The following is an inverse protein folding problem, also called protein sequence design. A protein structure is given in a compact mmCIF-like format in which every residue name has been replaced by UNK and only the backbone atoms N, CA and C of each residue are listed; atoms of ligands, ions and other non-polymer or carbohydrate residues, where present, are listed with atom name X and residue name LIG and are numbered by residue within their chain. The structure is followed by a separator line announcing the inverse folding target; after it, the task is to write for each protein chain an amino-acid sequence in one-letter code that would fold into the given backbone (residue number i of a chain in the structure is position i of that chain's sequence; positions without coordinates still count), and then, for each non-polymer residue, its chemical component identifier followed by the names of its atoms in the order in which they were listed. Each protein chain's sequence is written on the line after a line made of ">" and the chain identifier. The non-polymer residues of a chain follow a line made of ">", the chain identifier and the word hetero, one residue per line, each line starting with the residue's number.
data_IF_689413368032
#
_entry.id   IF_689413368032
#
_cell.length_a   1.000
_cell.length_b   1.000
_cell.length_c   1.000
_cell.angle_alpha   90.00
_cell.angle_beta   90.00
_cell.angle_gamma   90.00
#
_symmetry.space_group_name_H-M   'P 1'
#
loop_
_entity.id
_entity.type
_entity.pdbx_description
1 polymer ?
#
# COMPACT_ATOMS: atom_id res chain seq x y z
N UNK A 1 -5.73 10.67 21.60
CA UNK A 1 -6.62 9.22 21.28
C UNK A 1 -7.27 9.02 22.07
N UNK A 2 -8.33 9.17 22.39
CA UNK A 2 -8.96 9.49 24.13
C UNK A 2 -9.40 7.70 24.30
N UNK A 3 -9.42 6.54 23.40
CA UNK A 3 -9.47 5.32 23.85
C UNK A 3 -9.65 4.38 22.20
N UNK A 4 -8.90 3.19 22.69
CA UNK A 4 -8.75 2.32 22.07
C UNK A 4 -9.06 1.13 22.49
N UNK A 5 -9.55 -0.17 22.26
CA UNK A 5 -9.83 -1.26 22.62
C UNK A 5 -10.25 -2.48 21.70
N UNK A 6 -9.34 -3.75 21.94
CA UNK A 6 -9.55 -4.65 20.94
C UNK A 6 -10.29 -5.58 22.00
N UNK A 7 -11.65 -5.72 21.88
CA UNK A 7 -12.44 -6.45 22.92
C UNK A 7 -12.81 -7.90 22.37
N UNK A 8 -12.73 -8.08 21.02
CA UNK A 8 -12.56 -9.46 20.74
C UNK A 8 -14.01 -10.36 21.67
N UNK A 9 -14.88 -9.98 21.93
CA UNK A 9 -16.13 -10.38 22.93
C UNK A 9 -17.62 -10.20 21.78
N UNK A 10 -18.14 -12.12 22.37
CA UNK A 10 -19.47 -11.70 21.84
C UNK A 10 -20.11 -10.88 22.74
N UNK A 11 -21.19 -10.57 22.18
CA UNK A 11 -22.19 -9.56 22.44
C UNK A 11 -23.38 -10.12 23.58
N UNK A 12 -23.76 -9.94 24.34
CA UNK A 12 -24.91 -10.33 25.41
C UNK A 12 -25.77 -9.52 25.52
N UNK A 13 -27.26 -9.99 25.55
CA UNK A 13 -28.57 -9.13 25.48
C UNK A 13 -28.71 -8.56 27.20
N UNK A 14 -28.18 -9.58 27.78
CA UNK A 14 -28.77 -9.40 29.34
C UNK A 14 -27.31 -8.34 30.21
N UNK A 15 -26.15 -8.27 29.36
CA UNK A 15 -25.16 -7.46 29.83
C UNK A 15 -24.64 -6.63 28.69
N UNK A 16 -24.62 -5.56 28.58
CA UNK A 16 -23.76 -4.57 27.46
C UNK A 16 -22.46 -4.51 27.80
N UNK A 17 -21.83 -4.06 26.72
CA UNK A 17 -20.69 -4.02 27.01
C UNK A 17 -20.17 -2.46 27.32
N UNK A 18 -19.57 -2.60 27.88
CA UNK A 18 -19.15 -1.00 28.28
C UNK A 18 -17.88 -0.09 28.48
N UNK A 19 -17.46 0.77 28.34
CA UNK A 19 -16.03 1.17 28.12
C UNK A 19 -15.93 2.63 28.80
N UNK A 20 -15.07 3.41 29.75
CA UNK A 20 -14.86 4.27 30.32
C UNK A 20 -13.90 5.29 29.97
N UNK A 21 -13.66 6.38 29.19
CA UNK A 21 -12.60 6.87 28.90
C UNK A 21 -12.86 8.10 29.08
N UNK A 22 -11.32 9.04 29.16
CA UNK A 22 -11.57 10.44 29.28
C UNK A 22 -11.14 11.49 28.05
N UNK A 23 -11.85 12.22 28.03
CA UNK A 23 -11.77 13.46 27.06
C UNK A 23 -11.16 14.72 27.42
N UNK A 24 -9.97 15.90 26.58
CA UNK A 24 -9.55 17.05 27.12
C UNK A 24 -10.52 18.33 26.54
N UNK A 25 -11.48 17.64 26.05
CA UNK A 25 -12.61 18.57 25.50
C UNK A 25 -12.23 19.70 24.30
N UNK A 26 -11.00 19.23 24.19
CA UNK A 26 -9.90 20.27 23.33
C UNK A 26 -10.40 19.99 21.77
N UNK A 27 -10.79 19.45 21.23
CA UNK A 27 -11.18 19.01 19.60
C UNK A 27 -12.12 19.38 19.04
N UNK A 28 -12.23 20.17 18.41
CA UNK A 28 -13.79 20.33 17.42
C UNK A 28 -14.82 19.22 16.64
N UNK A 29 -14.01 17.94 16.62
CA UNK A 29 -14.67 16.81 16.39
C UNK A 29 -14.14 15.38 16.75
N UNK A 30 -15.23 14.38 16.63
CA UNK A 30 -14.65 13.17 17.03
C UNK A 30 -15.18 11.85 16.06
N UNK A 31 -14.59 10.75 15.96
CA UNK A 31 -15.16 9.48 15.37
C UNK A 31 -15.32 8.47 16.51
N UNK A 32 -16.47 7.60 16.24
CA UNK A 32 -16.39 6.46 16.76
C UNK A 32 -16.47 5.44 15.88
N UNK A 33 -15.29 4.36 15.96
CA UNK A 33 -14.81 3.67 15.22
C UNK A 33 -15.28 2.17 15.81
N UNK A 34 -16.00 1.14 15.28
CA UNK A 34 -15.55 -0.05 15.93
C UNK A 34 -15.52 -1.31 15.03
N UNK A 35 -15.53 -2.48 15.16
CA UNK A 35 -16.03 -3.19 13.97
C UNK A 35 -16.76 -4.18 14.85
N UNK A 36 -18.00 -4.54 14.34
CA UNK A 36 -18.65 -5.77 14.29
C UNK A 36 -18.43 -7.17 13.09
N UNK A 37 -18.96 -8.25 13.88
CA UNK A 37 -19.54 -9.39 12.91
C UNK A 37 -20.69 -10.28 13.88
N UNK A 38 -21.51 -10.44 12.72
CA UNK A 38 -23.12 -11.23 12.94
C UNK A 38 -24.36 -10.41 13.57
N UNK A 39 -24.19 -9.40 12.93
CA UNK A 39 -25.14 -8.05 12.89
C UNK A 39 -25.75 -7.69 12.01
N UNK A 40 -26.78 -8.57 11.20
CA UNK A 40 -27.79 -8.79 9.90
C UNK A 40 -28.65 -7.34 9.83
N UNK A 41 -29.04 -7.15 11.01
CA UNK A 41 -30.32 -6.20 11.21
C UNK A 41 -29.80 -4.43 11.97
N UNK A 42 -29.74 -3.51 11.75
CA UNK A 42 -30.21 -2.27 12.48
C UNK A 42 -30.67 -2.53 14.07
N UNK A 43 -31.85 -3.06 14.20
CA UNK A 43 -32.56 -3.14 15.30
C UNK A 43 -31.90 -3.94 16.40
N UNK A 44 -30.88 -5.19 15.50
CA UNK A 44 -30.07 -6.08 16.79
C UNK A 44 -29.36 -5.59 17.41
N UNK A 45 -28.77 -4.41 17.09
CA UNK A 45 -27.65 -3.69 18.46
C UNK A 45 -28.16 -1.94 18.24
N UNK A 46 -27.81 -1.85 19.89
CA UNK A 46 -27.80 -0.29 19.87
C UNK A 46 -26.04 0.01 20.81
N UNK A 47 -26.06 1.22 19.70
CA UNK A 47 -24.81 1.31 20.00
C UNK A 47 -24.96 2.90 20.86
N UNK A 48 -24.32 3.28 21.90
CA UNK A 48 -24.68 5.20 22.63
C UNK A 48 -23.24 5.15 22.97
N UNK A 49 -22.75 6.71 22.90
CA UNK A 49 -21.86 7.41 23.57
C UNK A 49 -23.12 8.62 24.25
N UNK A 50 -22.20 7.98 26.27
CA UNK A 50 -23.04 9.31 26.69
C UNK A 50 -24.11 8.78 26.54
N UNK A 51 -25.02 7.72 26.52
CA UNK A 51 -26.54 7.33 26.64
C UNK A 51 -27.00 7.76 25.08
N UNK A 52 -26.14 8.71 24.15
CA UNK A 52 -26.88 8.65 23.16
C UNK A 52 -27.02 7.64 21.66
N UNK A 53 -27.73 7.30 21.28
CA UNK A 53 -28.11 6.24 20.13
C UNK A 53 -27.46 6.92 18.85
N UNK A 54 -26.01 6.33 18.64
CA UNK A 54 -25.69 6.50 17.22
C UNK A 54 -25.86 6.44 15.77
N UNK A 55 -27.19 5.63 16.23
CA UNK A 55 -27.46 5.03 14.53
C UNK A 55 -26.71 4.25 14.02
N UNK A 56 -25.71 2.93 14.14
CA UNK A 56 -25.23 2.48 13.87
C UNK A 56 -26.52 1.64 12.07
N UNK A 57 -25.77 1.51 10.93
CA UNK A 57 -26.34 0.41 10.65
C UNK A 57 -25.71 -0.67 9.77
N UNK A 58 -26.01 -2.23 9.31
CA UNK A 58 -25.01 -2.54 8.99
C UNK A 58 -25.32 -2.51 7.34
N UNK A 59 -24.14 -3.24 7.05
CA UNK A 59 -23.73 -3.27 5.72
C UNK A 59 -24.01 -4.31 5.14
N UNK A 60 -25.19 -4.57 4.29
CA UNK A 60 -25.59 -5.39 3.66
C UNK A 60 -25.16 -5.97 2.43
N UNK A 61 -24.42 -5.49 2.06
CA UNK A 61 -23.30 -6.28 0.64
C UNK A 61 -21.99 -6.51 1.31
N UNK A 62 -22.05 -6.89 2.78
CA UNK A 62 -20.95 -7.53 3.59
C UNK A 62 -21.59 -8.95 4.35
N UNK A 63 -23.03 -8.51 4.67
CA UNK A 63 -23.83 -9.65 5.16
C UNK A 63 -23.33 -9.56 6.68
N UNK A 64 -23.18 -11.01 6.68
CA UNK A 64 -23.19 -11.27 8.68
C UNK A 64 -21.07 -11.24 9.03
N UNK A 65 -20.45 -11.10 7.96
CA UNK A 65 -19.23 -11.24 7.77
C UNK A 65 -18.70 -9.57 8.56
N UNK A 66 -17.17 -9.48 9.56
CA UNK A 66 -16.93 -8.28 10.15
C UNK A 66 -16.84 -7.01 8.87
N UNK A 67 -17.13 -6.18 9.60
CA UNK A 67 -16.88 -4.81 9.22
C UNK A 67 -16.48 -3.85 10.13
N UNK A 68 -15.74 -2.70 9.66
CA UNK A 68 -15.61 -1.31 10.32
C UNK A 68 -16.50 -0.45 9.83
N UNK A 69 -16.89 0.32 11.32
CA UNK A 69 -17.83 1.11 10.78
C UNK A 69 -17.11 2.59 11.32
N UNK A 70 -17.26 3.64 10.67
CA UNK A 70 -16.91 4.91 11.32
C UNK A 70 -18.28 6.01 11.66
N UNK A 71 -18.35 6.38 12.77
CA UNK A 71 -19.27 7.36 13.15
C UNK A 71 -18.74 8.82 12.79
N UNK A 72 -18.70 9.30 12.43
CA UNK A 72 -18.21 11.09 12.67
C UNK A 72 -19.15 11.72 13.18
N UNK A 73 -18.76 12.62 13.85
CA UNK A 73 -19.71 13.71 14.95
C UNK A 73 -18.89 14.71 14.74
N UNK A 74 -19.59 15.90 13.98
CA UNK A 74 -19.14 17.24 14.00
C UNK A 74 -19.21 18.31 15.42
N UNK A 75 -18.53 17.46 16.42
CA UNK A 75 -18.92 17.86 17.71
C UNK A 75 -17.78 17.89 18.70
N UNK A 76 -17.82 18.71 19.78
CA UNK A 76 -16.44 18.53 21.13
C UNK A 76 -17.11 17.48 21.86
N UNK A 77 -16.20 16.59 22.53
CA UNK A 77 -16.35 15.65 23.15
C UNK A 77 -16.22 16.14 24.25
N UNK A 78 -17.09 16.79 25.27
CA UNK A 78 -16.51 17.17 26.78
C UNK A 78 -15.74 17.20 27.17
N UNK A 79 -14.75 18.49 28.08
CA UNK A 79 -13.73 17.66 29.07
C UNK A 79 -14.19 16.70 29.99
N UNK A 80 -13.93 15.86 30.64
CA UNK A 80 -13.81 14.58 31.54
C UNK A 80 -14.49 13.39 31.36
N UNK A 81 -14.88 12.24 31.82
CA UNK A 81 -15.47 11.21 31.34
C UNK A 81 -16.59 10.64 30.92
N UNK A 82 -16.38 9.85 29.88
CA UNK A 82 -17.13 9.32 29.00
C UNK A 82 -17.46 7.84 28.86
N UNK A 83 -18.59 7.43 28.22
CA UNK A 83 -19.12 5.85 28.29
C UNK A 83 -19.57 5.97 26.86
N UNK A 84 -18.96 4.83 26.46
CA UNK A 84 -18.95 4.12 25.02
C UNK A 84 -20.12 2.90 25.55
N UNK A 85 -20.90 2.38 24.40
CA UNK A 85 -21.67 1.09 24.98
C UNK A 85 -22.21 0.38 23.90
N UNK A 86 -21.99 -0.98 23.97
CA UNK A 86 -22.68 -2.05 22.80
C UNK A 86 -24.06 -2.41 23.36
N UNK A 87 -25.55 -2.71 22.94
CA UNK A 87 -26.29 -3.37 23.63
C UNK A 87 -27.04 -4.10 22.67
N UNK A 88 -26.61 -5.71 22.92
CA UNK A 88 -27.35 -6.64 21.74
C UNK A 88 -29.25 -6.11 22.64
N UNK A 89 -29.36 -6.07 21.28
CA UNK A 89 -31.01 -6.15 21.54
C UNK A 89 -31.82 -7.43 21.21
N UNK A 90 -30.89 -8.40 20.28
CA UNK A 90 -31.51 -9.28 19.30
C UNK A 90 -30.92 -10.74 20.31
N UNK A 91 -31.48 -11.34 21.43
CA UNK A 91 -31.09 -12.49 22.42
C UNK A 91 -30.69 -13.51 21.37
N UNK A 92 -31.55 -14.05 20.24
CA UNK A 92 -31.35 -15.17 19.08
C UNK A 92 -29.93 -15.14 18.50
N UNK A 93 -28.91 -13.95 19.11
CA UNK A 93 -27.50 -13.20 18.36
C UNK A 93 -26.72 -13.79 18.99
N UNK A 94 -26.73 -13.76 20.25
CA UNK A 94 -26.50 -14.46 21.46
C UNK A 94 -25.02 -16.05 20.95
N UNK A 95 -24.18 -15.47 21.33
CA UNK A 95 -22.99 -16.30 20.50
C UNK A 95 -22.77 -16.36 18.88
N UNK A 96 -23.03 -15.37 18.06
CA UNK A 96 -22.84 -14.83 16.84
C UNK A 96 -22.32 -13.32 17.00
N UNK A 97 -22.96 -12.57 17.62
CA UNK A 97 -22.65 -11.49 17.68
C UNK A 97 -21.69 -11.13 18.12
N UNK A 98 -20.75 -10.71 17.38
CA UNK A 98 -19.47 -10.32 18.25
C UNK A 98 -18.65 -8.59 18.13
N UNK A 99 -18.13 -8.29 18.93
CA UNK A 99 -17.78 -6.93 19.32
C UNK A 99 -16.05 -7.08 18.71
N UNK A 100 -15.33 -6.62 17.63
CA UNK A 100 -14.16 -6.65 17.89
C UNK A 100 -13.42 -6.09 18.03
N UNK A 101 -13.54 -4.77 17.74
CA UNK A 101 -12.83 -3.42 18.43
C UNK A 101 -13.89 -2.23 18.39
N UNK A 102 -13.54 -1.13 19.40
CA UNK A 102 -13.77 0.24 19.15
C UNK A 102 -12.78 1.03 19.98
N UNK A 103 -12.70 2.56 19.04
CA UNK A 103 -11.66 3.31 19.19
C UNK A 103 -13.00 5.20 18.95
N UNK A 104 -12.19 5.21 20.08
CA UNK A 104 -12.79 6.95 19.96
C UNK A 104 -11.50 7.46 19.66
N UNK A 105 -11.52 8.61 18.28
CA UNK A 105 -10.46 9.32 17.69
C UNK A 105 -10.94 10.93 17.74
N UNK A 106 -9.80 11.90 18.34
CA UNK A 106 -10.27 13.28 18.11
C UNK A 106 -9.59 14.04 17.26
N UNK A 107 -10.32 14.91 16.72
CA UNK A 107 -9.55 15.99 15.46
C UNK A 107 -9.86 17.19 15.75
N UNK A 108 -8.77 17.69 15.31
CA UNK A 108 -9.04 19.50 15.36
C UNK A 108 -10.06 19.84 13.87
N UNK A 109 -10.29 20.88 14.47
CA UNK A 109 -11.01 21.67 12.80
C UNK A 109 -10.65 21.21 11.37
N UNK A 110 -10.95 21.39 10.49
CA UNK A 110 -10.70 20.88 9.17
C UNK A 110 -9.17 21.52 8.93
N UNK A 111 -9.28 22.88 9.03
CA UNK A 111 -7.93 23.82 8.99
C UNK A 111 -6.64 23.66 10.15
N UNK A 112 -6.80 22.56 10.75
CA UNK A 112 -5.90 22.17 12.01
C UNK A 112 -5.63 20.87 11.16
N UNK A 113 -6.49 20.06 10.82
CA UNK A 113 -6.60 18.33 10.46
C UNK A 113 -6.84 18.38 9.44
N UNK A 114 -5.80 18.08 8.73
CA UNK A 114 -6.69 17.87 6.96
C UNK A 114 -6.97 16.15 7.03
N UNK A 115 -7.82 16.01 6.46
CA UNK A 115 -8.36 14.72 6.35
C UNK A 115 -8.58 14.18 5.16
N UNK A 116 -8.38 15.01 4.06
CA UNK A 116 -8.82 15.10 2.77
C UNK A 116 -7.90 13.83 2.07
N UNK A 117 -8.63 12.72 1.69
CA UNK A 117 -7.45 11.51 0.88
C UNK A 117 -6.55 12.35 -0.44
N UNK A 118 -5.31 11.82 -0.44
CA UNK A 118 -4.56 12.19 -1.36
C UNK A 118 -3.52 13.78 -0.75
N UNK A 119 -4.01 13.97 0.79
CA UNK A 119 -3.16 14.92 1.49
C UNK A 119 -2.09 14.09 2.18
N UNK A 120 -0.81 14.32 1.87
CA UNK A 120 0.61 14.35 2.46
C UNK A 120 1.32 14.40 3.32
N UNK A 121 1.02 14.56 4.74
CA UNK A 121 1.96 14.85 5.43
C UNK A 121 2.51 14.32 6.64
N UNK A 122 3.17 14.65 7.42
CA UNK A 122 3.35 14.03 8.69
C UNK A 122 2.37 13.84 10.31
N UNK A 123 1.38 12.67 10.46
CA UNK A 123 0.29 12.11 10.93
C UNK A 123 0.46 11.39 11.83
N UNK A 124 0.48 11.76 12.97
CA UNK A 124 0.58 10.98 14.19
C UNK A 124 0.01 9.64 14.81
N UNK A 125 0.68 8.59 14.75
CA UNK A 125 -0.05 7.17 15.20
C UNK A 125 0.44 7.08 16.65
N UNK A 126 -0.95 6.60 17.27
CA UNK A 126 -0.58 6.24 19.01
C UNK A 126 -0.52 5.00 18.89
N UNK A 127 0.29 4.51 20.17
CA UNK A 127 0.34 2.51 20.51
C UNK A 127 -0.77 3.30 21.64
N UNK A 128 -0.97 1.60 22.22
CA UNK A 128 -1.63 1.68 23.21
C UNK A 128 0.26 1.85 24.30
N UNK A 129 0.50 1.80 24.56
CA UNK A 129 1.78 2.07 25.28
C UNK A 129 2.27 3.53 25.05
N UNK A 130 1.74 4.26 24.34
CA UNK A 130 1.36 5.77 24.44
C UNK A 130 2.83 6.17 23.67
N UNK A 131 3.61 5.44 22.94
CA UNK A 131 4.55 5.46 21.61
C UNK A 131 4.11 6.19 20.61
N UNK A 132 4.49 7.72 20.08
CA UNK A 132 4.20 8.30 18.91
C UNK A 132 4.96 7.77 17.84
N UNK A 133 4.54 7.30 16.58
CA UNK A 133 4.85 7.11 15.41
C UNK A 133 4.58 7.90 14.14
N UNK A 134 4.87 8.19 13.14
CA UNK A 134 4.46 8.62 12.12
C UNK A 134 4.02 7.87 10.78
N UNK A 135 2.54 8.32 10.41
CA UNK A 135 2.12 7.76 9.20
C UNK A 135 1.91 9.03 8.07
N UNK A 136 2.01 8.87 6.68
CA UNK A 136 2.15 9.91 5.44
C UNK A 136 0.96 10.19 5.50
N UNK A 137 -0.15 9.67 5.61
CA UNK A 137 -1.68 10.10 5.22
C UNK A 137 -2.20 9.78 6.50
N UNK A 138 -3.32 10.57 6.71
CA UNK A 138 -4.54 10.53 7.08
C UNK A 138 -5.68 9.21 6.86
N UNK A 139 -6.51 9.94 6.02
CA UNK A 139 -6.82 8.84 5.12
C UNK A 139 -6.40 8.31 3.64
N UNK A 140 -7.06 7.37 2.95
CA UNK A 140 -6.01 6.74 1.53
C UNK A 140 -4.80 5.90 1.52
N UNK A 141 -5.32 5.06 2.71
CA UNK A 141 -4.32 4.41 2.37
C UNK A 141 -4.54 2.72 2.86
N UNK A 142 -4.78 1.50 2.39
CA UNK A 142 -5.22 0.27 2.97
C UNK A 142 -3.99 0.09 3.97
N UNK A 143 -2.94 0.58 4.65
CA UNK A 143 -2.59 0.24 6.02
C UNK A 143 -3.16 0.57 6.52
N UNK A 144 -3.78 1.51 6.41
CA UNK A 144 -4.92 2.24 7.67
C UNK A 144 -6.33 2.06 7.92
N UNK A 145 -6.68 1.88 6.45
CA UNK A 145 -8.53 1.42 6.16
C UNK A 145 -8.65 0.26 5.41
N UNK A 146 -8.45 -1.03 5.55
CA UNK A 146 -8.15 -2.40 5.54
C UNK A 146 -9.55 -2.36 4.37
N UNK A 147 -10.28 -1.63 4.19
CA UNK A 147 -11.67 -1.04 3.06
C UNK A 147 -11.20 -0.21 2.33
N UNK A 148 -10.38 0.07 1.75
CA UNK A 148 -9.59 0.75 0.85
C UNK A 148 -8.87 0.55 -0.28
N UNK A 149 -9.23 0.17 -1.58
CA UNK A 149 -8.28 -0.94 -2.31
C UNK A 149 -6.95 -0.51 -2.57
N UNK A 150 -6.75 0.62 -2.49
CA UNK A 150 -5.40 1.68 -2.60
C UNK A 150 -4.38 1.65 -1.55
N UNK A 151 -2.84 1.34 -1.72
CA UNK A 151 -1.94 1.81 -0.67
C UNK A 151 -1.41 3.33 -1.17
N UNK A 152 -1.12 4.54 0.05
CA UNK A 152 -0.62 5.53 -0.53
C UNK A 152 0.73 5.21 -1.36
N UNK A 153 1.09 6.39 -1.62
CA UNK A 153 2.00 6.23 -2.39
C UNK A 153 3.37 6.48 -1.84
N UNK A 154 3.87 6.85 -0.24
CA UNK A 154 4.93 6.35 0.27
C UNK A 154 4.61 4.67 0.69
N UNK A 155 3.66 4.27 0.77
CA UNK A 155 3.48 3.27 1.03
C UNK A 155 4.11 2.23 -0.06
N UNK A 156 3.60 2.32 -1.13
CA UNK A 156 3.92 1.87 -2.24
C UNK A 156 5.56 1.96 -2.73
N UNK A 157 5.87 3.18 -2.64
CA UNK A 157 7.20 3.46 -2.80
C UNK A 157 7.90 2.10 -1.81
N UNK A 158 7.61 2.42 -0.37
CA UNK A 158 8.11 1.47 0.68
C UNK A 158 7.77 -0.12 0.20
N UNK A 159 6.91 -0.55 -0.66
CA UNK A 159 6.67 -1.85 -1.17
C UNK A 159 7.58 -2.07 -2.27
N UNK A 160 7.56 -1.16 -2.97
CA UNK A 160 8.78 -1.57 -4.38
C UNK A 160 10.26 -1.34 -3.61
N UNK A 161 10.66 -0.92 -2.77
CA UNK A 161 11.86 -0.76 -2.23
C UNK A 161 11.84 -2.44 -1.08
N UNK A 162 11.22 -2.64 -0.54
CA UNK A 162 11.35 -3.92 0.28
C UNK A 162 11.26 -5.39 -0.96
N UNK A 163 11.04 -5.20 -1.92
CA UNK A 163 10.15 -6.34 -2.70
C UNK A 163 10.99 -6.55 -4.05
N UNK A 164 11.66 -5.36 -4.53
CA UNK A 164 12.82 -5.42 -5.44
C UNK A 164 14.49 -5.40 -5.26
N UNK A 165 14.34 -4.93 -3.91
CA UNK A 165 15.67 -5.20 -3.18
C UNK A 165 16.02 -6.61 -2.76
N UNK A 166 15.36 -8.04 -3.56
CA UNK A 166 15.85 -9.23 -3.59
C UNK A 166 15.13 -9.70 -5.04
N UNK A 167 15.07 -9.24 -6.18
CA UNK A 167 15.10 -9.23 -7.39
C UNK A 167 15.74 -8.53 -8.07
N UNK A 168 16.75 -9.59 -9.00
CA UNK A 168 17.73 -8.97 -10.08
C UNK A 168 16.81 -8.79 -11.38
N UNK A 169 16.98 -7.78 -11.85
CA UNK A 169 16.06 -7.15 -13.20
C UNK A 169 16.38 -7.60 -14.41
N UNK A 170 17.93 -8.39 -14.12
CA UNK A 170 18.27 -9.15 -15.35
C UNK A 170 18.35 -10.58 -15.22
N UNK A 171 17.49 -11.38 -16.16
CA UNK A 171 17.07 -12.77 -16.01
C UNK A 171 18.29 -13.71 -16.50
N UNK A 172 18.72 -13.23 -17.64
CA UNK A 172 19.88 -13.51 -18.22
C UNK A 172 20.66 -12.53 -19.43
N UNK A 173 21.73 -12.65 -19.53
CA UNK A 173 22.47 -12.37 -20.68
C UNK A 173 22.69 -13.36 -21.58
N UNK A 174 23.01 -13.58 -22.45
CA UNK A 174 23.11 -14.74 -23.60
C UNK A 174 24.22 -14.19 -24.71
N UNK A 175 25.35 -15.19 -24.86
CA UNK A 175 26.20 -14.48 -26.07
C UNK A 175 26.08 -15.34 -27.05
N UNK A 176 25.57 -14.92 -28.77
CA UNK A 176 26.23 -15.81 -29.87
C UNK A 176 26.64 -15.15 -30.88
N UNK A 177 27.24 -16.02 -32.23
CA UNK A 177 28.07 -15.23 -33.06
C UNK A 177 26.71 -15.46 -34.21
N UNK A 178 26.97 -14.30 -35.40
CA UNK A 178 26.53 -14.28 -36.07
C UNK A 178 27.08 -13.72 -37.20
N UNK A 179 27.18 -15.08 -38.61
CA UNK A 179 27.96 -14.83 -39.50
C UNK A 179 27.87 -13.90 -40.69
N UNK A 180 28.10 -12.95 -40.63
CA UNK A 180 28.08 -12.64 -42.05
C UNK A 180 29.63 -12.70 -42.84
N UNK A 181 28.55 -13.24 -44.09
CA UNK A 181 29.18 -13.19 -45.59
C UNK A 181 30.14 -14.53 -45.59
N UNK A 182 30.25 -14.56 -47.00
CA UNK A 182 30.39 -16.26 -47.80
C UNK A 182 32.01 -16.75 -47.41
N UNK A 183 32.89 -14.92 -48.04
CA UNK A 183 34.49 -15.58 -47.84
C UNK A 183 34.95 -14.30 -47.67
N UNK A 184 36.08 -13.87 -46.98
CA UNK A 184 35.90 -14.43 -45.47
C UNK A 184 34.99 -14.59 -44.38
N UNK A 185 34.73 -15.00 -44.11
CA UNK A 185 33.18 -15.24 -43.25
C UNK A 185 33.81 -14.01 -41.78
N UNK A 186 33.37 -13.04 -41.85
CA UNK A 186 33.04 -12.54 -40.41
C UNK A 186 32.44 -12.71 -39.15
N UNK A 187 32.33 -12.68 -38.31
CA UNK A 187 31.60 -12.51 -37.50
C UNK A 187 31.17 -11.79 -36.39
N UNK A 188 29.85 -11.73 -36.22
CA UNK A 188 29.56 -10.63 -35.40
C UNK A 188 29.12 -10.73 -34.42
N UNK A 189 29.95 -10.14 -32.90
CA UNK A 189 29.04 -10.92 -31.32
C UNK A 189 27.73 -10.51 -31.37
N UNK A 190 26.89 -10.91 -30.46
CA UNK A 190 25.41 -10.66 -30.29
C UNK A 190 25.44 -11.17 -29.08
N UNK A 191 24.90 -9.71 -28.46
CA UNK A 191 24.58 -9.63 -26.71
C UNK A 191 23.30 -9.54 -26.86
N UNK A 192 22.48 -10.89 -26.12
CA UNK A 192 21.36 -10.77 -25.60
C UNK A 192 21.03 -10.07 -24.29
N UNK A 193 20.48 -9.30 -24.04
CA UNK A 193 19.64 -9.16 -22.49
C UNK A 193 17.99 -9.27 -22.26
N UNK A 194 17.79 -10.71 -21.70
CA UNK A 194 16.53 -10.56 -20.93
C UNK A 194 16.92 -9.76 -19.88
N UNK A 195 15.02 -9.11 -19.53
CA UNK A 195 14.52 -8.71 -18.44
C UNK A 195 13.69 -9.36 -17.94
N UNK A 196 13.35 -8.71 -16.10
CA UNK A 196 12.16 -9.71 -15.83
C UNK A 196 11.15 -8.08 -16.59
N UNK A 197 9.84 -9.34 -17.39
CA UNK A 197 9.10 -8.11 -17.72
C UNK A 197 8.02 -6.98 -16.73
N UNK A 198 9.07 -5.97 -16.45
CA UNK A 198 8.43 -4.53 -16.05
C UNK A 198 8.36 -3.75 -16.96
N UNK A 199 7.98 -2.42 -16.35
CA UNK A 199 8.21 -1.20 -17.17
C UNK A 199 7.83 -1.26 -18.26
N UNK A 200 8.65 -0.94 -19.17
CA UNK A 200 7.95 -1.18 -20.84
C UNK A 200 7.83 -2.62 -21.52
N UNK A 201 8.12 -3.50 -20.95
CA UNK A 201 8.30 -4.84 -21.68
C UNK A 201 7.22 -5.75 -20.57
N UNK A 202 6.40 -4.70 -19.95
CA UNK A 202 5.74 -5.82 -19.26
C UNK A 202 4.66 -6.43 -20.42
N UNK A 203 3.71 -7.70 -20.08
CA UNK A 203 2.97 -8.67 -20.93
C UNK A 203 1.70 -8.11 -20.55
N UNK A 204 0.72 -7.99 -22.50
CA UNK A 204 -0.67 -7.64 -22.34
C UNK A 204 -1.59 -8.48 -21.00
N UNK A 205 -1.36 -9.26 -20.67
CA UNK A 205 -2.43 -10.34 -19.91
C UNK A 205 -1.98 -9.84 -18.69
N UNK A 206 -0.88 -8.98 -18.38
CA UNK A 206 -0.57 -8.66 -17.23
C UNK A 206 -1.55 -7.38 -16.53
N UNK A 207 -1.92 -6.40 -17.84
CA UNK A 207 -2.74 -5.71 -17.74
C UNK A 207 -4.28 -5.81 -17.27
N UNK A 208 -4.70 -6.42 -16.53
CA UNK A 208 -6.03 -6.39 -16.42
C UNK A 208 -6.54 -4.87 -15.85
N UNK A 209 -7.64 -5.38 -17.15
CA UNK A 209 -8.86 -4.64 -16.99
C UNK A 209 -8.88 -2.91 -17.09
N UNK A 210 -7.64 -2.39 -17.22
CA UNK A 210 -7.91 -0.83 -17.50
C UNK A 210 -6.96 -0.33 -18.65
N UNK A 211 -7.23 -0.01 -20.16
CA UNK A 211 -6.39 0.64 -20.92
C UNK A 211 -5.45 1.77 -20.54
N UNK A 212 -5.24 1.10 -19.06
CA UNK A 212 -4.09 2.49 -18.35
C UNK A 212 -2.68 1.85 -18.78
N UNK A 213 -1.89 2.05 -19.38
CA UNK A 213 -0.40 1.87 -19.14
C UNK A 213 0.27 2.81 -17.62
N UNK A 214 0.56 1.97 -16.94
CA UNK A 214 0.67 2.64 -15.01
C UNK A 214 2.12 3.63 -16.21
N UNK A 215 1.47 4.81 -16.03
CA UNK A 215 2.30 5.91 -17.16
C UNK A 215 3.70 6.12 -16.32
N UNK A 216 4.51 5.55 -15.67
CA UNK A 216 5.89 5.59 -15.24
C UNK A 216 6.65 4.71 -14.67
N UNK A 217 6.22 3.42 -15.37
CA UNK A 217 8.03 2.34 -14.78
C UNK A 217 8.27 2.31 -15.91
N UNK A 218 9.49 2.68 -15.60
CA UNK A 218 10.62 2.58 -16.73
C UNK A 218 11.74 1.73 -16.69
N UNK A 219 12.84 1.02 -17.65
CA UNK A 219 13.90 0.74 -17.66
C UNK A 219 14.77 1.48 -18.20
N UNK A 220 15.88 1.79 -17.64
CA UNK A 220 17.34 2.60 -18.32
C UNK A 220 17.98 1.49 -18.20
N UNK A 221 18.80 1.30 -19.80
CA UNK A 221 20.18 0.15 -20.03
C UNK A 221 21.10 0.69 -20.18
N UNK A 222 21.88 0.85 -19.69
CA UNK A 222 23.37 1.31 -19.98
C UNK A 222 24.24 -0.05 -20.13
N UNK A 223 25.30 -0.03 -21.30
CA UNK A 223 25.72 -1.09 -21.89
C UNK A 223 27.25 -0.42 -21.48
N UNK A 224 28.26 -1.05 -21.07
CA UNK A 224 30.02 -0.66 -20.61
C UNK A 224 30.71 -1.94 -21.49
N UNK A 225 31.53 -1.16 -22.44
CA UNK A 225 33.08 -2.14 -22.41
C UNK A 225 34.38 -1.63 -21.95
N UNK A 226 34.67 -2.30 -21.12
CA UNK A 226 36.19 -2.06 -20.50
C UNK A 226 35.92 -1.03 -19.43
N UNK A 227 34.83 -0.70 -19.21
CA UNK A 227 34.11 0.51 -18.07
C UNK A 227 34.07 1.93 -18.79
N UNK A 228 33.89 1.66 -20.24
CA UNK A 228 33.71 3.03 -20.98
C UNK A 228 32.26 2.46 -21.28
N UNK A 229 31.04 3.63 -21.67
CA UNK A 229 29.69 3.35 -21.86
C UNK A 229 29.83 3.77 -23.47
N UNK A 230 28.62 2.72 -23.76
CA UNK A 230 28.84 2.26 -25.31
C UNK A 230 27.36 3.21 -25.60
N UNK A 231 27.30 4.84 -25.61
CA UNK A 231 26.68 5.05 -25.93
C UNK A 231 25.42 5.11 -27.34
N UNK A 232 25.73 4.09 -28.06
CA UNK A 232 25.59 3.80 -29.14
C UNK A 232 24.10 2.92 -28.73
N UNK A 233 24.21 1.78 -27.55
CA UNK A 233 23.50 0.44 -27.37
C UNK A 233 22.37 1.01 -26.09
N UNK A 234 22.64 2.42 -25.72
CA UNK A 234 21.60 2.99 -24.89
C UNK A 234 20.27 2.21 -24.89
N UNK A 235 19.58 1.76 -24.12
CA UNK A 235 18.09 1.01 -23.93
C UNK A 235 18.52 0.14 -24.63
N UNK A 236 19.07 -0.53 -25.32
CA UNK A 236 18.95 -1.79 -25.98
C UNK A 236 19.29 -2.98 -25.16
N UNK A 237 18.20 -3.50 -25.63
CA UNK A 237 18.32 -5.49 -25.41
C UNK A 237 19.03 -5.98 -25.80
N UNK A 238 19.46 -5.73 -26.90
CA UNK A 238 20.14 -6.71 -28.19
C UNK A 238 20.96 -5.39 -29.05
N UNK A 239 22.57 -5.87 -28.62
CA UNK A 239 23.98 -5.77 -29.34
C UNK A 239 24.51 -6.66 -30.14
N UNK A 240 24.84 -5.46 -31.23
CA UNK A 240 25.64 -6.17 -32.62
C UNK A 240 26.89 -5.31 -32.53
N UNK A 241 28.27 -6.29 -31.67
CA UNK A 241 29.10 -5.83 -32.22
C UNK A 241 30.66 -6.48 -33.00
N UNK A 242 30.91 -5.34 -34.00
CA UNK A 242 31.37 -6.22 -34.75
C UNK A 242 32.79 -6.76 -35.10
N UNK A 243 33.25 -8.23 -34.82
CA UNK A 243 34.42 -8.60 -34.49
C UNK A 243 35.78 -8.72 -35.51
N UNK A 244 35.58 -8.06 -36.56
CA UNK A 244 36.11 -8.06 -37.93
C UNK A 244 37.30 -7.26 -37.55
N UNK A 245 38.09 -6.33 -36.28
CA UNK A 245 38.59 -6.02 -36.30
C UNK A 245 39.46 -6.04 -34.76
N UNK A 246 39.38 -6.78 -34.50
CA UNK A 246 39.57 -6.98 -32.66
C UNK A 246 39.04 -6.45 -31.80
N UNK A 247 38.02 -5.65 -32.73
CA UNK A 247 37.40 -4.22 -31.27
C UNK A 247 36.36 -5.13 -31.06
N UNK A 248 35.90 -6.28 -30.80
CA UNK A 248 34.72 -7.12 -30.28
C UNK A 248 35.38 -7.39 -29.00
N UNK A 249 36.69 -7.08 -29.06
CA UNK A 249 37.52 -7.98 -27.99
C UNK A 249 37.16 -7.30 -27.03
N UNK A 250 37.37 -7.52 -25.44
CA UNK A 250 36.50 -6.52 -24.15
C UNK A 250 35.76 -7.19 -23.24
N UNK A 251 35.96 -6.71 -22.03
CA UNK A 251 34.88 -7.02 -21.15
C UNK A 251 33.47 -6.09 -21.08
N UNK A 252 32.25 -6.89 -21.27
CA UNK A 252 30.85 -6.14 -21.05
C UNK A 252 30.47 -6.50 -20.29
N UNK A 253 30.05 -5.30 -19.61
CA UNK A 253 28.81 -5.06 -18.74
C UNK A 253 27.43 -4.27 -18.48
N UNK A 254 26.40 -4.52 -17.95
CA UNK A 254 25.40 -3.93 -18.36
C UNK A 254 25.11 -3.20 -17.11
N UNK A 255 24.04 -1.96 -16.86
CA UNK A 255 23.64 -1.80 -15.91
C UNK A 255 22.21 -1.08 -16.41
N UNK A 256 21.23 -1.89 -15.78
CA UNK A 256 19.72 -1.45 -15.43
C UNK A 256 18.99 -1.46 -14.19
N UNK A 257 18.26 0.29 -14.68
CA UNK A 257 17.96 0.95 -13.43
C UNK A 257 16.35 0.57 -13.59
N UNK A 258 15.72 0.57 -13.13
CA UNK A 258 14.38 0.74 -12.65
C UNK A 258 14.05 1.80 -12.08
N UNK A 259 12.51 2.65 -12.34
CA UNK A 259 12.01 3.55 -11.92
C UNK A 259 10.28 3.54 -12.13
N UNK A 260 9.68 4.07 -11.19
CA UNK A 260 8.30 4.27 -10.73
C UNK A 260 7.90 5.54 -10.54
N UNK A 261 6.88 6.00 -10.58
CA UNK A 261 6.21 7.24 -10.26
C UNK A 261 6.64 7.58 -8.71
N UNK A 262 6.62 6.66 -7.94
CA UNK A 262 6.57 6.54 -6.37
C UNK A 262 8.14 6.59 -6.23
N UNK A 263 9.49 6.14 -7.01
CA UNK A 263 10.56 5.74 -6.87
C UNK A 263 11.32 6.57 -7.58
N UNK A 264 11.83 7.90 -6.78
CA UNK A 264 12.93 8.29 -7.23
C UNK A 264 14.47 8.33 -7.63
N UNK A 265 14.55 7.38 -6.58
CA UNK A 265 15.64 6.01 -6.21
C UNK A 265 15.81 4.76 -6.98
N UNK A 266 16.51 5.24 -8.02
CA UNK A 266 16.89 4.04 -9.06
C UNK A 266 17.56 2.54 -8.04
N UNK A 267 16.92 2.07 -8.61
CA UNK A 267 17.70 0.34 -7.93
C UNK A 267 18.96 -0.04 -9.25
N UNK A 268 19.79 -0.06 -9.01
CA UNK A 268 20.81 -0.44 -10.26
C UNK A 268 21.35 -2.10 -10.11
N UNK A 269 20.98 -2.43 -10.45
CA UNK A 269 21.62 -3.89 -10.97
C UNK A 269 22.51 -4.15 -12.16
N UNK A 270 23.87 -4.28 -11.81
CA UNK A 270 24.59 -4.65 -12.27
C UNK A 270 24.76 -6.20 -13.29
N UNK A 271 24.91 -6.62 -14.62
CA UNK A 271 25.55 -7.59 -14.82
C UNK A 271 27.01 -8.06 -15.35
N UNK A 272 27.61 -8.76 -15.57
CA UNK A 272 28.66 -9.00 -16.63
C UNK A 272 28.32 -9.95 -17.72
N UNK A 273 28.92 -9.91 -19.05
CA UNK A 273 28.46 -11.19 -19.65
C UNK A 273 29.80 -11.28 -20.44
#
# INVERSE_FOLDING_TARGET
>A
MPMQAYAWTMLNASSPWRVQFSSSGQYARHLVRFSLSGLPSASDLTVKLDGKDLRWTPRLDIGIDRWHYDIHRQSVLEDGLHELSFQLNNNQLEGTAQLCSAEILEFGAPNEFISTPGHYSLFPTFSETNTTSYRPTNEDCLMRIVTTPNFCKVCLEGLWLSLLRRVDFIDSISTSCDQIGVSPPRFNRVLDLKLVPLGQFRLPADDLEAGNKIPAEEYSITWYKDGEVLEEFVNQTHIEVNDGDGQGVGLYSVEVKFTTTENYRSLVNPGTG
#
